data_IF_963840440691
#
_entry.id   IF_963840440691
#
_cell.length_a   1.000
_cell.length_b   1.000
_cell.length_c   1.000
_cell.angle_alpha   90.00
_cell.angle_beta   90.00
_cell.angle_gamma   90.00
#
_symmetry.space_group_name_H-M   'P 1'
#
loop_
_entity.id
_entity.type
_entity.pdbx_description
1 polymer ?
#
# COMPACT_ATOMS: atom_id res chain seq x y z
N UNK A 1 -36.53 -10.39 -64.31
CA UNK A 1 -37.47 -9.07 -63.43
C UNK A 1 -36.41 -9.02 -62.64
N UNK A 2 -36.40 -7.77 -62.84
CA UNK A 2 -35.01 -6.76 -62.31
C UNK A 2 -35.72 -5.61 -61.51
N UNK A 3 -35.93 -5.71 -60.43
CA UNK A 3 -36.72 -4.66 -59.69
C UNK A 3 -35.64 -3.42 -59.12
N UNK A 4 -35.74 -2.58 -59.46
CA UNK A 4 -34.97 -1.64 -59.36
C UNK A 4 -36.19 -0.55 -57.82
N UNK A 5 -35.88 0.01 -57.10
CA UNK A 5 -35.85 0.74 -55.69
C UNK A 5 -35.50 1.59 -55.49
N UNK A 6 -35.58 2.77 -55.45
CA UNK A 6 -35.15 4.43 -55.18
C UNK A 6 -35.31 4.41 -54.14
N UNK A 7 -33.50 5.20 -53.78
CA UNK A 7 -33.43 5.97 -52.54
C UNK A 7 -33.61 7.63 -52.76
N UNK A 8 -34.43 7.79 -51.29
CA UNK A 8 -34.86 8.96 -51.04
C UNK A 8 -33.80 9.85 -50.20
N UNK A 9 -33.34 10.98 -50.08
CA UNK A 9 -32.67 11.51 -48.96
C UNK A 9 -33.50 12.79 -48.36
N UNK A 10 -33.69 12.95 -47.37
CA UNK A 10 -34.24 14.34 -46.90
C UNK A 10 -32.85 15.29 -45.77
N UNK A 11 -32.23 15.49 -46.37
CA UNK A 11 -31.29 16.37 -45.74
C UNK A 11 -32.11 17.70 -45.05
N UNK A 12 -31.56 17.77 -43.69
CA UNK A 12 -32.39 19.25 -42.94
C UNK A 12 -31.04 19.61 -42.13
N UNK A 13 -30.59 20.71 -42.05
CA UNK A 13 -29.44 21.04 -41.83
C UNK A 13 -29.52 22.51 -40.62
N UNK A 14 -29.85 22.14 -39.63
CA UNK A 14 -29.80 23.23 -38.59
C UNK A 14 -28.65 23.44 -38.39
N UNK A 15 -28.41 25.03 -38.26
CA UNK A 15 -27.76 26.21 -38.01
C UNK A 15 -27.77 25.98 -36.47
N UNK A 16 -26.49 26.04 -35.66
CA UNK A 16 -25.91 26.33 -34.62
C UNK A 16 -25.60 27.98 -34.73
N UNK A 17 -25.90 28.83 -33.45
CA UNK A 17 -25.51 30.08 -33.37
C UNK A 17 -23.86 29.78 -32.67
N UNK A 18 -23.04 30.63 -33.16
CA UNK A 18 -21.70 31.31 -32.72
C UNK A 18 -21.63 31.93 -31.42
N UNK A 19 -21.84 31.82 -30.49
CA UNK A 19 -21.86 32.56 -29.11
C UNK A 19 -19.90 32.91 -29.05
N UNK A 20 -19.59 34.53 -29.62
CA UNK A 20 -18.37 35.04 -29.00
C UNK A 20 -18.79 35.58 -27.80
N UNK A 21 -17.79 35.45 -26.79
CA UNK A 21 -16.96 36.51 -25.66
C UNK A 21 -17.75 36.86 -24.70
N UNK A 22 -17.12 36.22 -23.10
CA UNK A 22 -16.65 37.17 -22.53
C UNK A 22 -15.66 36.72 -21.60
N UNK A 23 -14.76 37.65 -21.45
CA UNK A 23 -13.11 36.96 -20.61
C UNK A 23 -14.10 38.07 -19.31
N UNK A 24 -14.75 37.42 -18.07
CA UNK A 24 -14.26 37.93 -16.80
C UNK A 24 -13.26 37.63 -15.97
N UNK A 25 -12.42 38.49 -15.91
CA UNK A 25 -11.24 38.58 -14.95
C UNK A 25 -11.82 38.50 -13.58
N UNK A 26 -11.76 37.56 -12.92
CA UNK A 26 -11.84 37.56 -11.25
C UNK A 26 -10.62 37.64 -10.21
N UNK A 27 -10.50 38.77 -10.49
CA UNK A 27 -9.79 39.38 -8.91
C UNK A 27 -10.05 38.48 -7.66
N UNK A 28 -7.69 38.82 -7.58
CA UNK A 28 -7.43 37.76 -6.31
C UNK A 28 -8.06 38.65 -5.05
N UNK A 29 -8.49 38.40 -4.26
CA UNK A 29 -8.96 38.74 -3.00
C UNK A 29 -7.66 38.20 -1.99
N UNK A 30 -6.66 39.22 -1.82
CA UNK A 30 -5.79 38.80 -0.65
C UNK A 30 -6.43 38.90 0.60
N UNK A 31 -6.11 37.84 1.08
CA UNK A 31 -6.46 37.57 2.89
C UNK A 31 -5.90 38.03 3.73
N UNK A 32 -6.29 38.88 4.68
CA UNK A 32 -6.23 39.85 5.31
C UNK A 32 -5.24 38.69 6.21
N UNK A 33 -4.13 39.11 6.97
CA UNK A 33 -3.31 38.81 8.40
C UNK A 33 -4.42 38.87 9.23
N UNK A 34 -4.67 37.73 10.29
CA UNK A 34 -5.32 37.71 11.62
C UNK A 34 -4.14 37.75 12.22
N UNK A 35 -4.20 38.68 12.39
CA UNK A 35 -3.44 38.85 14.25
C UNK A 35 -3.78 38.34 15.21
N UNK A 36 -4.16 37.16 15.67
CA UNK A 36 -4.02 36.31 16.95
C UNK A 36 -3.59 37.02 17.88
N UNK A 37 -3.98 37.47 18.74
CA UNK A 37 -3.28 38.33 20.03
C UNK A 37 -3.81 36.98 21.31
N UNK A 38 -2.71 36.50 21.23
CA UNK A 38 -2.65 35.87 22.76
C UNK A 38 -1.55 36.66 23.39
N UNK A 39 -2.25 36.70 24.90
CA UNK A 39 -2.26 37.16 26.02
C UNK A 39 -1.91 36.22 26.78
N UNK A 40 -0.89 35.52 27.15
CA UNK A 40 -0.11 34.91 27.82
C UNK A 40 0.12 35.53 29.26
N UNK A 41 -0.81 35.91 30.19
CA UNK A 41 -0.75 36.15 31.83
C UNK A 41 0.15 34.96 32.45
N UNK A 42 1.62 35.23 32.48
CA UNK A 42 2.56 34.73 33.81
C UNK A 42 3.85 34.90 32.94
N UNK A 43 4.58 35.86 33.72
CA UNK A 43 5.96 35.63 33.26
C UNK A 43 6.83 35.00 33.88
N UNK A 44 7.86 34.71 33.23
CA UNK A 44 9.21 34.13 33.71
C UNK A 44 10.10 34.25 32.72
N UNK A 45 11.37 35.33 33.24
CA UNK A 45 12.28 36.11 31.96
C UNK A 45 12.61 35.06 32.01
N UNK A 46 13.84 34.35 30.77
CA UNK A 46 15.06 33.79 30.49
C UNK A 46 15.34 34.30 29.53
N UNK A 47 16.66 35.32 29.56
CA UNK A 47 17.77 35.65 28.75
C UNK A 47 18.60 34.87 28.45
N UNK A 48 18.85 34.36 26.89
CA UNK A 48 20.26 34.03 26.62
C UNK A 48 19.81 34.15 25.21
N UNK A 49 20.84 34.95 24.51
CA UNK A 49 21.64 35.14 23.18
C UNK A 49 21.94 33.53 23.14
N UNK A 50 21.85 33.20 21.23
CA UNK A 50 22.86 32.85 20.34
C UNK A 50 22.41 32.39 19.29
N UNK A 51 22.22 33.28 18.36
CA UNK A 51 22.16 32.65 16.95
C UNK A 51 23.56 33.02 16.42
N UNK A 52 24.00 31.42 15.46
CA UNK A 52 25.06 31.29 15.17
C UNK A 52 24.29 31.14 13.84
N UNK A 53 25.09 32.11 12.46
CA UNK A 53 24.42 32.00 11.03
C UNK A 53 24.74 30.36 10.48
N UNK A 54 24.03 30.18 9.84
CA UNK A 54 24.46 29.01 8.89
C UNK A 54 24.99 29.52 7.80
N UNK A 55 26.30 29.00 7.59
CA UNK A 55 27.17 29.50 6.03
C UNK A 55 26.58 28.39 5.06
N UNK A 56 25.98 29.15 3.97
CA UNK A 56 25.09 28.00 2.85
C UNK A 56 26.68 27.73 2.17
N UNK A 57 27.04 27.01 2.14
CA UNK A 57 28.51 26.52 1.21
C UNK A 57 27.80 26.07 0.09
N UNK A 58 27.83 27.24 -1.32
CA UNK A 58 27.84 26.77 -2.44
C UNK A 58 28.52 25.77 -3.41
N UNK A 59 28.65 24.31 -3.71
CA UNK A 59 29.42 23.17 -3.90
C UNK A 59 29.04 23.52 -5.53
N UNK A 60 30.28 24.25 -6.49
CA UNK A 60 30.44 24.45 -7.37
C UNK A 60 30.94 23.06 -7.96
N UNK A 61 29.94 22.50 -8.80
CA UNK A 61 30.15 21.27 -9.72
C UNK A 61 30.58 21.45 -10.92
N UNK A 62 31.54 21.09 -11.57
CA UNK A 62 32.32 21.67 -12.92
C UNK A 62 30.98 20.54 -13.59
N UNK A 63 31.20 21.40 -15.28
CA UNK A 63 30.05 21.11 -16.37
C UNK A 63 31.00 19.89 -17.05
N UNK A 64 30.49 18.66 -17.33
CA UNK A 64 30.32 17.68 -17.96
C UNK A 64 30.08 18.10 -19.38
N UNK A 65 30.97 18.50 -20.25
CA UNK A 65 30.84 18.48 -21.55
C UNK A 65 30.14 17.67 -22.65
N UNK A 66 28.88 18.00 -23.41
CA UNK A 66 28.05 17.60 -24.27
C UNK A 66 29.38 17.43 -25.58
N UNK A 67 29.75 15.95 -25.73
CA UNK A 67 30.27 16.04 -27.34
C UNK A 67 29.10 14.85 -27.57
N UNK A 68 28.79 15.59 -29.27
CA UNK A 68 28.18 14.91 -30.01
C UNK A 68 29.01 14.98 -31.21
N UNK A 69 28.63 14.57 -32.69
CA UNK A 69 28.65 12.82 -33.03
C UNK A 69 29.56 12.74 -34.17
N UNK A 70 30.74 11.64 -34.13
CA UNK A 70 31.21 11.92 -35.41
C UNK A 70 31.93 10.05 -35.11
N UNK A 71 31.24 9.35 -36.49
CA UNK A 71 32.02 8.33 -37.12
C UNK A 71 32.75 7.29 -36.98
N UNK A 72 32.22 6.54 -36.32
CA UNK A 72 32.72 4.80 -36.48
C UNK A 72 32.11 3.80 -36.73
N UNK A 73 32.67 3.85 -38.00
CA UNK A 73 32.87 2.49 -38.84
C UNK A 73 32.82 1.21 -38.55
N UNK A 74 31.81 0.22 -38.91
CA UNK A 74 31.76 -1.06 -38.44
C UNK A 74 32.84 -1.73 -38.71
N UNK A 75 33.84 -2.58 -37.47
CA UNK A 75 34.43 -3.60 -37.89
C UNK A 75 33.79 -4.87 -37.07
N UNK A 76 34.04 -5.87 -37.70
CA UNK A 76 33.20 -7.74 -37.09
C UNK A 76 34.37 -8.02 -36.15
N UNK A 77 33.57 -7.87 -35.22
CA UNK A 77 34.66 -8.82 -33.91
C UNK A 77 34.65 -10.29 -33.88
N UNK A 78 36.18 -10.50 -33.98
CA UNK A 78 36.15 -12.16 -33.66
C UNK A 78 35.78 -12.72 -32.96
N UNK A 79 35.62 -14.04 -33.00
CA UNK A 79 35.63 -14.85 -32.16
C UNK A 79 36.27 -15.37 -31.23
N UNK A 80 36.22 -15.00 -29.71
CA UNK A 80 37.28 -15.07 -28.57
C UNK A 80 36.95 -16.51 -28.43
N UNK A 81 38.43 -17.21 -28.12
CA UNK A 81 38.71 -18.04 -27.54
C UNK A 81 38.44 -18.53 -26.02
N UNK A 82 37.22 -19.22 -25.51
CA UNK A 82 36.97 -19.45 -24.42
C UNK A 82 38.14 -20.06 -23.73
N UNK A 83 38.47 -19.71 -22.47
CA UNK A 83 39.53 -20.80 -21.47
C UNK A 83 39.46 -22.13 -21.03
N UNK A 84 39.46 -23.35 -21.17
CA UNK A 84 38.93 -24.39 -20.86
C UNK A 84 38.39 -24.42 -19.21
N UNK A 85 37.62 -25.48 -18.82
CA UNK A 85 37.01 -25.47 -17.41
C UNK A 85 38.80 -26.19 -16.51
N UNK A 86 39.03 -25.32 -15.51
CA UNK A 86 40.02 -26.10 -14.49
C UNK A 86 39.06 -27.39 -13.80
N UNK A 87 39.77 -28.53 -13.99
CA UNK A 87 39.70 -29.53 -13.28
C UNK A 87 39.92 -29.84 -11.97
N UNK A 88 38.86 -29.43 -10.55
CA UNK A 88 39.19 -29.63 -9.30
C UNK A 88 39.48 -31.10 -9.17
N UNK A 89 40.63 -31.21 -8.98
CA UNK A 89 41.13 -32.16 -8.00
C UNK A 89 39.84 -33.45 -7.44
N UNK A 90 40.04 -34.48 -8.57
CA UNK A 90 39.55 -35.94 -8.23
C UNK A 90 40.88 -37.05 -7.83
N UNK A 91 40.92 -36.37 -6.32
CA UNK A 91 41.62 -37.48 -5.14
C UNK A 91 41.36 -36.97 -3.47
N UNK A 92 40.69 -36.97 -3.03
CA UNK A 92 41.03 -36.77 -1.59
C UNK A 92 40.05 -38.02 -1.09
N UNK A 93 40.90 -38.66 -0.75
CA UNK A 93 40.76 -40.31 0.39
C UNK A 93 39.32 -39.91 1.27
N UNK A 94 38.59 -41.35 1.66
CA UNK A 94 37.07 -41.29 2.05
C UNK A 94 37.66 -41.24 4.16
N UNK A 95 38.77 -40.92 4.11
CA UNK A 95 39.43 -40.64 5.72
C UNK A 95 39.35 -39.29 6.56
N UNK A 96 39.17 -38.39 5.60
CA UNK A 96 39.44 -37.15 6.41
C UNK A 96 37.87 -36.34 6.44
N UNK A 97 36.58 -36.84 7.10
CA UNK A 97 35.17 -36.12 7.23
C UNK A 97 34.84 -36.00 8.86
N UNK A 98 35.69 -36.48 9.60
CA UNK A 98 35.14 -35.92 11.02
C UNK A 98 35.52 -34.92 12.08
N UNK A 99 36.73 -34.59 11.70
CA UNK A 99 37.51 -34.16 12.59
C UNK A 99 37.88 -32.34 12.40
N UNK A 100 37.84 -31.72 11.61
CA UNK A 100 38.45 -30.29 11.01
C UNK A 100 37.13 -28.96 11.25
N UNK A 101 36.04 -29.84 11.15
CA UNK A 101 35.24 -28.59 11.24
C UNK A 101 34.09 -27.99 12.27
N UNK A 102 34.81 -28.71 13.60
CA UNK A 102 33.96 -28.78 15.27
C UNK A 102 34.46 -27.14 15.93
N UNK A 103 35.39 -26.85 15.40
CA UNK A 103 36.19 -25.47 15.95
C UNK A 103 35.99 -24.31 15.73
N UNK A 104 35.06 -23.88 15.07
CA UNK A 104 34.50 -22.67 14.65
C UNK A 104 32.79 -22.10 15.33
N UNK A 105 32.08 -23.04 16.18
CA UNK A 105 30.80 -22.48 16.28
C UNK A 105 29.87 -23.12 17.59
N UNK A 106 31.63 -23.03 18.87
CA UNK A 106 31.12 -23.05 19.83
C UNK A 106 31.73 -22.28 21.26
N UNK A 107 31.67 -20.65 20.72
CA UNK A 107 31.73 -19.75 21.39
C UNK A 107 30.86 -18.76 21.28
N UNK A 108 29.31 -18.75 21.64
CA UNK A 108 28.50 -17.58 21.44
C UNK A 108 29.66 -16.20 21.80
N UNK A 109 29.37 -15.33 20.84
CA UNK A 109 30.20 -14.22 20.69
C UNK A 109 29.11 -13.44 21.59
N UNK A 110 30.25 -13.13 23.02
CA UNK A 110 29.48 -12.43 24.12
C UNK A 110 29.16 -11.11 23.77
N UNK A 111 29.95 -10.20 22.32
CA UNK A 111 29.04 -9.40 21.33
C UNK A 111 27.75 -9.69 21.08
N UNK A 112 27.64 -10.64 20.68
CA UNK A 112 26.12 -10.68 20.10
C UNK A 112 25.01 -11.24 20.96
N UNK A 113 25.61 -11.95 22.09
CA UNK A 113 24.49 -11.94 23.16
C UNK A 113 24.15 -10.72 23.76
N UNK A 114 25.07 -9.74 23.94
CA UNK A 114 25.23 -8.22 24.34
C UNK A 114 24.07 -7.34 23.54
N UNK A 115 24.54 -7.88 22.16
CA UNK A 115 23.73 -6.77 21.28
C UNK A 115 21.87 -7.31 21.27
N UNK A 116 22.05 -8.52 21.05
CA UNK A 116 20.67 -8.94 21.25
C UNK A 116 19.78 -8.77 22.51
N UNK A 117 20.60 -8.74 23.57
CA UNK A 117 19.66 -8.35 24.63
C UNK A 117 19.67 -7.04 25.63
N UNK A 118 20.16 -6.06 24.29
CA UNK A 118 20.24 -4.58 24.76
C UNK A 118 19.05 -4.28 23.94
N UNK A 119 19.05 -5.22 22.05
CA UNK A 119 17.79 -5.16 21.59
C UNK A 119 16.49 -5.46 21.97
N UNK A 120 16.68 -6.21 22.50
CA UNK A 120 15.34 -7.04 23.25
C UNK A 120 14.73 -5.97 24.30
N UNK A 121 15.81 -5.37 25.16
CA UNK A 121 15.46 -4.70 26.08
C UNK A 121 14.55 -3.26 25.59
N UNK A 122 15.44 -3.39 24.35
CA UNK A 122 15.08 -1.52 24.00
C UNK A 122 13.22 -1.66 23.18
N UNK A 123 13.04 -2.97 22.84
CA UNK A 123 11.46 -3.19 22.50
C UNK A 123 10.50 -3.55 23.47
N UNK A 124 10.71 -4.19 24.59
CA UNK A 124 10.02 -4.30 25.74
C UNK A 124 9.94 -2.63 26.43
N UNK A 125 11.06 -2.02 25.99
CA UNK A 125 10.28 -0.08 26.49
C UNK A 125 9.32 0.54 25.66
N UNK A 126 10.11 0.23 24.14
CA UNK A 126 8.92 0.34 23.60
C UNK A 126 7.51 0.08 23.17
N UNK A 127 7.25 -1.48 23.40
CA UNK A 127 6.01 -1.76 23.64
C UNK A 127 4.91 -1.16 25.31
N UNK A 128 5.98 -1.28 26.23
CA UNK A 128 5.56 -0.32 27.52
C UNK A 128 5.08 0.67 27.05
N UNK A 129 5.59 1.53 26.65
CA UNK A 129 5.06 3.09 26.52
C UNK A 129 3.83 2.72 25.28
N UNK A 130 3.82 2.37 24.33
CA UNK A 130 2.72 2.23 23.45
C UNK A 130 1.55 1.13 24.36
N UNK A 131 1.45 0.36 25.06
CA UNK A 131 0.71 -0.06 26.15
C UNK A 131 -0.05 0.73 27.00
N UNK A 132 0.65 2.10 27.68
CA UNK A 132 0.74 3.12 28.36
C UNK A 132 -0.51 4.10 28.03
N UNK A 133 -0.13 4.43 27.14
CA UNK A 133 -1.09 5.08 25.98
C UNK A 133 -2.16 4.78 25.49
N UNK A 134 -2.52 3.73 25.27
CA UNK A 134 -3.66 2.97 25.29
C UNK A 134 -4.91 2.92 26.30
N UNK A 135 -4.23 2.31 27.36
CA UNK A 135 -5.03 2.69 28.86
C UNK A 135 -5.04 3.67 29.09
N UNK A 136 -4.37 5.00 28.03
CA UNK A 136 -5.37 6.48 28.98
C UNK A 136 -6.90 6.59 28.15
N UNK A 137 -6.88 6.00 26.87
CA UNK A 137 -8.16 6.47 26.23
C UNK A 137 -9.92 5.61 26.83
N UNK A 138 -9.53 4.89 27.52
CA UNK A 138 -10.99 4.10 27.93
C UNK A 138 -12.06 4.68 28.71
N UNK A 139 -11.76 5.75 29.48
CA UNK A 139 -12.87 6.40 29.76
C UNK A 139 -13.04 7.82 29.14
N UNK A 140 -14.26 7.25 28.32
CA UNK A 140 -15.17 8.22 27.69
C UNK A 140 -16.50 7.83 27.39
N UNK A 141 -17.34 7.47 28.35
CA UNK A 141 -18.70 7.33 28.70
C UNK A 141 -19.58 7.00 26.86
N UNK A 142 -20.54 5.96 26.84
CA UNK A 142 -21.31 5.62 26.24
C UNK A 142 -22.33 6.42 26.50
N UNK A 143 -23.06 7.26 25.53
CA UNK A 143 -24.67 7.67 25.19
C UNK A 143 -24.77 7.51 24.42
N UNK A 144 -25.93 6.84 24.39
CA UNK A 144 -26.70 5.77 23.16
C UNK A 144 -27.82 6.55 22.73
N UNK A 145 -27.78 6.71 21.35
CA UNK A 145 -28.80 7.40 20.19
C UNK A 145 -29.04 6.23 19.09
N UNK A 146 -30.06 5.36 19.70
CA UNK A 146 -31.15 4.61 18.52
C UNK A 146 -31.26 5.95 16.85
N UNK A 147 -31.22 5.46 16.05
CA UNK A 147 -31.69 6.61 14.74
C UNK A 147 -31.91 5.32 13.03
N UNK A 148 -32.62 4.90 13.05
CA UNK A 148 -33.47 4.54 11.71
C UNK A 148 -32.60 2.81 10.89
N UNK A 149 -33.56 2.53 10.61
CA UNK A 149 -34.22 1.69 9.96
C UNK A 149 -34.03 2.27 8.16
N UNK A 150 -33.16 0.84 7.44
CA UNK A 150 -33.30 1.66 5.97
C UNK A 150 -33.01 0.00 5.28
N UNK A 151 -34.74 -0.04 4.63
CA UNK A 151 -34.44 -1.57 4.12
C UNK A 151 -34.11 -1.14 2.35
N UNK A 152 -33.35 -1.86 1.71
CA UNK A 152 -32.85 -1.87 0.58
C UNK A 152 -32.91 -3.14 0.16
N UNK A 153 -34.28 -3.71 -0.41
CA UNK A 153 -33.76 -5.24 -1.54
C UNK A 153 -34.41 -4.75 -2.54
N UNK A 154 -32.92 -5.30 -3.11
CA UNK A 154 -32.61 -5.58 -4.68
C UNK A 154 -32.23 -4.45 -5.41
N UNK A 155 -30.41 -5.04 -5.79
CA UNK A 155 -30.40 -5.13 -7.03
C UNK A 155 -28.36 -5.80 -7.12
N UNK A 156 -28.38 -6.76 -7.86
CA UNK A 156 -27.14 -7.11 -8.05
C UNK A 156 -25.92 -6.54 -8.88
N UNK A 157 -26.03 -5.34 -8.40
CA UNK A 157 -25.45 -4.21 -8.71
C UNK A 157 -23.79 -4.00 -8.63
N UNK A 158 -23.19 -4.11 -9.27
CA UNK A 158 -21.70 -4.43 -8.99
C UNK A 158 -21.04 -2.81 -8.29
N UNK A 159 -20.88 -2.85 -7.21
CA UNK A 159 -20.12 -1.57 -6.53
C UNK A 159 -18.99 -0.76 -7.42
N UNK A 160 -19.11 -1.11 -8.81
CA UNK A 160 -17.99 -0.41 -9.71
C UNK A 160 -17.86 1.43 -8.66
N UNK A 161 -16.95 1.66 -8.01
CA UNK A 161 -16.66 3.38 -7.88
C UNK A 161 -17.08 3.85 -6.71
N UNK A 162 -17.78 3.14 -5.66
CA UNK A 162 -18.40 3.90 -4.79
C UNK A 162 -17.25 3.87 -3.47
N UNK A 163 -16.76 5.15 -3.76
CA UNK A 163 -15.88 5.50 -2.32
C UNK A 163 -16.65 5.80 -0.95
N UNK A 164 -17.06 4.82 -0.27
CA UNK A 164 -17.67 4.99 1.32
C UNK A 164 -16.86 5.45 1.85
N UNK A 165 -17.78 6.55 2.67
CA UNK A 165 -16.60 7.19 3.78
C UNK A 165 -17.30 6.62 5.14
N UNK A 166 -16.43 6.04 6.29
CA UNK A 166 -17.45 5.26 7.34
C UNK A 166 -16.22 5.36 8.38
N UNK A 167 -16.44 5.08 9.95
CA UNK A 167 -15.32 5.29 10.55
C UNK A 167 -15.07 3.62 10.61
N UNK A 168 -16.73 2.97 10.86
CA UNK A 168 -16.69 1.33 11.06
C UNK A 168 -17.70 0.86 9.71
N UNK A 169 -16.91 0.19 8.77
CA UNK A 169 -17.49 -0.41 7.46
C UNK A 169 -17.75 -2.05 7.58
N UNK A 170 -18.85 -2.38 7.30
CA UNK A 170 -19.40 -4.06 7.08
C UNK A 170 -20.08 -4.26 5.56
N UNK A 171 -19.40 -4.53 4.56
CA UNK A 171 -19.90 -4.80 3.82
C UNK A 171 -19.70 -6.49 3.50
N UNK A 172 -21.12 -7.16 2.83
CA UNK A 172 -20.93 -8.36 2.16
C UNK A 172 -21.09 -8.30 0.83
N UNK A 173 -20.17 -9.84 0.36
CA UNK A 173 -20.05 -9.81 -1.15
C UNK A 173 -19.70 -11.75 -1.15
N UNK A 174 -19.04 -11.80 -2.35
CA UNK A 174 -18.74 -13.41 -2.50
C UNK A 174 -17.72 -13.42 -3.54
N UNK A 175 -16.66 -13.73 -3.63
CA UNK A 175 -15.82 -14.37 -4.24
C UNK A 175 -16.17 -15.12 -5.53
N UNK A 176 -15.77 -14.85 -6.70
CA UNK A 176 -16.63 -15.45 -7.55
C UNK A 176 -15.21 -15.60 -8.68
N UNK A 177 -15.45 -16.45 -9.67
CA UNK A 177 -14.36 -17.03 -10.51
C UNK A 177 -13.56 -15.84 -11.86
N UNK A 178 -14.73 -14.85 -11.33
CA UNK A 178 -13.90 -13.17 -12.32
C UNK A 178 -12.51 -13.27 -12.78
N UNK A 179 -12.02 -12.71 -11.51
CA UNK A 179 -10.33 -12.92 -11.36
C UNK A 179 -9.20 -13.95 -10.74
N UNK A 180 -8.52 -14.19 -11.41
CA UNK A 180 -7.72 -14.87 -10.54
C UNK A 180 -6.13 -14.73 -10.77
N UNK A 181 -5.58 -14.85 -9.51
CA UNK A 181 -3.89 -14.71 -9.49
C UNK A 181 -2.81 -15.96 -8.72
N UNK A 182 -1.88 -16.24 -9.27
CA UNK A 182 -0.71 -17.05 -8.48
C UNK A 182 -0.26 -16.32 -6.96
N UNK A 183 -0.66 -16.61 -5.98
CA UNK A 183 -0.60 -15.76 -4.48
C UNK A 183 1.21 -15.91 -4.61
N UNK A 184 1.41 -15.02 -3.46
CA UNK A 184 2.94 -15.36 -2.89
C UNK A 184 3.10 -16.74 -2.12
N UNK A 185 3.90 -17.54 -2.98
CA UNK A 185 4.13 -18.79 -1.95
C UNK A 185 3.05 -19.75 -2.88
N UNK A 186 2.10 -19.24 -3.26
CA UNK A 186 0.79 -20.50 -4.02
C UNK A 186 1.67 -20.21 -5.86
N UNK A 187 2.58 -21.02 -5.81
CA UNK A 187 3.32 -21.19 -6.87
C UNK A 187 2.14 -22.56 -8.15
N UNK A 188 1.36 -22.34 -9.58
CA UNK A 188 1.09 -23.04 -9.91
C UNK A 188 -0.65 -23.20 -9.31
N UNK A 189 -0.98 -22.27 -8.89
CA UNK A 189 -2.61 -22.17 -7.86
C UNK A 189 -3.53 -21.05 -8.38
N UNK A 190 -4.86 -21.26 -8.86
CA UNK A 190 -5.83 -20.31 -9.10
C UNK A 190 -6.21 -19.66 -7.85
N UNK A 191 -6.28 -18.82 -7.60
CA UNK A 191 -6.36 -17.81 -6.18
C UNK A 191 -7.47 -16.72 -6.78
N UNK A 192 -8.97 -17.04 -6.40
CA UNK A 192 -9.93 -15.92 -6.43
C UNK A 192 -9.66 -14.67 -5.96
N UNK A 193 -9.80 -13.92 -6.66
CA UNK A 193 -9.71 -12.42 -5.23
C UNK A 193 -10.46 -11.07 -5.89
N UNK A 194 -11.19 -10.51 -4.59
CA UNK A 194 -11.39 -9.18 -4.56
C UNK A 194 -10.66 -7.91 -3.98
N UNK A 195 -10.18 -7.39 -4.44
CA UNK A 195 -9.40 -6.45 -4.29
C UNK A 195 -10.25 -4.62 -4.33
N UNK A 196 -9.55 -4.06 -2.93
CA UNK A 196 -10.45 -3.07 -2.57
C UNK A 196 -9.60 -1.76 -2.30
N UNK A 197 -9.67 -0.53 -2.92
CA UNK A 197 -9.08 0.25 -2.45
C UNK A 197 -8.97 0.91 -0.83
N UNK A 198 -8.51 1.10 -0.07
CA UNK A 198 -8.21 1.96 1.19
C UNK A 198 -8.13 3.14 0.82
N UNK A 199 -8.11 4.25 1.26
CA UNK A 199 -8.38 5.44 1.25
C UNK A 199 -8.58 6.07 2.64
N UNK A 200 -7.10 6.28 3.19
CA UNK A 200 -7.13 7.04 4.63
C UNK A 200 -7.11 8.44 4.69
N UNK A 201 -7.97 9.08 5.46
CA UNK A 201 -8.20 10.58 5.23
C UNK A 201 -7.06 11.15 6.44
N UNK A 202 -6.73 10.51 7.55
CA UNK A 202 -5.88 10.91 9.14
C UNK A 202 -4.66 9.73 8.69
N UNK A 203 -3.85 10.34 9.66
CA UNK A 203 -2.89 9.18 10.17
C UNK A 203 -3.77 8.33 11.60
N UNK A 204 -3.14 7.00 11.10
CA UNK A 204 -3.38 6.31 12.68
C UNK A 204 -3.76 4.64 12.17
N UNK A 205 -3.69 4.17 13.03
CA UNK A 205 -4.25 2.62 13.12
C UNK A 205 -5.82 2.14 12.75
N UNK A 206 -5.60 1.19 11.32
CA UNK A 206 -6.51 0.94 10.69
C UNK A 206 -6.39 -0.84 10.73
N UNK A 207 -7.79 -1.15 10.99
CA UNK A 207 -8.55 -2.59 11.35
C UNK A 207 -9.01 -3.58 10.29
N UNK A 208 -8.74 -4.26 9.54
CA UNK A 208 -9.58 -5.20 8.24
C UNK A 208 -9.37 -6.61 8.83
N UNK A 209 -10.82 -6.68 8.84
CA UNK A 209 -10.46 -8.44 9.02
C UNK A 209 -11.83 -9.07 8.30
N UNK A 210 -12.61 -10.42 7.86
CA UNK A 210 -13.59 -11.02 7.37
C UNK A 210 -14.01 -11.61 8.61
N UNK A 211 -15.07 -12.00 7.82
CA UNK A 211 -16.22 -13.19 8.79
C UNK A 211 -16.19 -14.06 7.89
N UNK A 212 -16.58 -14.87 7.68
CA UNK A 212 -17.07 -16.21 6.41
C UNK A 212 -17.18 -17.55 6.89
N UNK A 213 -17.79 -18.68 6.56
CA UNK A 213 -17.42 -19.80 6.35
C UNK A 213 -16.51 -20.60 5.56
N UNK A 214 -15.94 -19.60 4.72
CA UNK A 214 -14.10 -20.14 3.82
C UNK A 214 -13.19 -19.44 4.36
N UNK A 215 -12.50 -20.19 4.23
CA UNK A 215 -10.81 -19.74 4.92
C UNK A 215 -10.38 -18.72 4.00
N UNK A 216 -10.34 -17.74 4.66
CA UNK A 216 -9.74 -16.35 3.82
C UNK A 216 -8.62 -16.01 4.42
N UNK A 217 -7.95 -15.37 3.41
CA UNK A 217 -6.58 -14.54 3.33
C UNK A 217 -6.79 -13.41 2.84
N UNK A 218 -6.38 -12.17 3.70
CA UNK A 218 -5.76 -11.04 3.48
C UNK A 218 -4.71 -10.44 2.87
N UNK A 219 -4.10 -9.62 2.26
CA UNK A 219 -3.13 -9.09 1.64
C UNK A 219 -3.08 -7.41 1.71
N UNK A 220 -2.41 -6.81 2.25
CA UNK A 220 -2.22 -5.19 2.01
C UNK A 220 -0.96 -4.79 1.18
N UNK A 221 -0.98 -3.91 0.43
CA UNK A 221 -0.46 -3.60 -0.78
C UNK A 221 -0.01 -1.83 -0.15
N UNK A 222 0.73 -1.33 -0.48
CA UNK A 222 1.27 -0.18 -0.74
C UNK A 222 1.34 0.61 -2.16
N UNK A 223 0.73 1.21 -2.50
CA UNK A 223 0.40 2.37 -3.85
C UNK A 223 0.39 1.56 -4.86
N UNK A 224 0.17 0.04 -5.27
CA UNK A 224 -0.01 -0.49 -6.35
C UNK A 224 -0.53 -2.36 -5.85
N UNK A 225 -1.51 -2.59 -6.27
CA UNK A 225 -1.38 -4.28 -6.95
C UNK A 225 -1.37 -4.68 -7.79
N UNK A 226 -0.07 -5.52 -8.13
CA UNK A 226 -0.28 -6.04 -9.36
C UNK A 226 -0.02 -7.98 -9.43
N UNK A 227 -1.55 -8.30 -9.62
CA UNK A 227 -1.45 -9.62 -9.79
C UNK A 227 -0.56 -10.94 -10.20
N UNK A 228 0.10 -9.98 -10.84
CA UNK A 228 1.25 -10.77 -12.05
C UNK A 228 2.66 -10.72 -11.00
N UNK A 229 2.60 -9.82 -10.14
CA UNK A 229 3.68 -9.82 -9.09
C UNK A 229 3.39 -9.33 -7.90
N UNK A 230 2.73 -10.45 -7.06
CA UNK A 230 2.16 -10.37 -5.58
C UNK A 230 2.97 -9.99 -4.66
N UNK A 231 4.26 -10.21 -5.04
CA UNK A 231 5.06 -9.54 -3.90
C UNK A 231 5.79 -7.90 -4.08
N UNK A 232 5.13 -7.21 -4.85
CA UNK A 232 5.42 -5.93 -5.09
C UNK A 232 4.18 -5.34 -4.15
N UNK A 233 5.41 -4.63 -3.57
CA UNK A 233 4.65 -3.78 -2.48
C UNK A 233 3.76 -4.11 -1.31
N UNK A 234 3.80 -5.53 -1.04
CA UNK A 234 3.64 -6.10 0.06
C UNK A 234 3.82 -5.22 1.48
N UNK A 235 2.81 -4.83 1.87
CA UNK A 235 3.21 -4.60 3.47
C UNK A 235 3.16 -5.55 4.54
N UNK A 236 1.70 -6.48 4.52
CA UNK A 236 0.87 -7.25 5.47
C UNK A 236 0.12 -8.43 5.16
N UNK A 237 0.50 -9.81 5.19
CA UNK A 237 -0.58 -10.76 4.98
C UNK A 237 -0.88 -11.42 6.47
N UNK A 238 -2.09 -12.02 6.01
CA UNK A 238 -2.65 -12.42 7.41
C UNK A 238 -3.41 -13.79 7.04
N UNK A 239 -4.24 -14.70 7.66
CA UNK A 239 -5.20 -15.94 7.50
C UNK A 239 -5.67 -16.57 8.41
N UNK A 240 -6.07 -15.90 9.34
CA UNK A 240 -5.99 -16.89 10.39
C UNK A 240 -6.22 -15.68 12.28
N UNK A 241 -5.61 -14.11 12.26
CA UNK A 241 -5.81 -13.77 13.13
C UNK A 241 -6.94 -12.94 13.66
N UNK A 242 -8.02 -13.18 12.73
CA UNK A 242 -9.61 -13.13 13.45
C UNK A 242 -9.96 -14.11 13.67
N UNK A 243 -9.93 -15.44 13.85
CA UNK A 243 -10.19 -17.15 14.02
C UNK A 243 -11.06 -17.60 12.87
N UNK A 244 -11.36 -18.89 13.18
CA UNK A 244 -12.12 -19.75 12.56
C UNK A 244 -11.27 -19.64 10.85
N UNK A 245 -10.47 -19.35 10.74
CA UNK A 245 -9.94 -19.15 9.44
C UNK A 245 -10.09 -17.62 8.66
N UNK A 246 -10.19 -17.05 9.83
CA UNK A 246 -10.50 -15.29 9.03
C UNK A 246 -9.33 -14.86 8.97
N UNK A 247 -8.53 -13.58 8.22
CA UNK A 247 -7.81 -12.99 7.99
C UNK A 247 -8.13 -11.69 9.23
N UNK A 248 -7.46 -11.01 9.94
CA UNK A 248 -7.43 -9.20 10.09
C UNK A 248 -5.72 -8.86 10.54
N UNK A 249 -5.87 -8.27 9.75
CA UNK A 249 -4.86 -7.23 9.48
C UNK A 249 -5.12 -5.68 9.87
N UNK A 250 -3.95 -5.21 10.74
CA UNK A 250 -4.11 -3.73 11.78
C UNK A 250 -2.88 -3.20 11.77
N UNK A 251 -2.96 -2.53 10.93
CA UNK A 251 -2.33 -1.58 10.37
C UNK A 251 -2.09 0.20 10.62
N UNK A 252 -0.53 0.62 10.78
CA UNK A 252 -0.94 2.24 10.85
C UNK A 252 -0.65 3.02 9.47
N UNK A 253 -1.72 2.91 8.93
CA UNK A 253 -1.80 3.98 7.89
C UNK A 253 -1.75 5.61 7.11
N UNK A 254 -1.11 6.10 6.34
CA UNK A 254 -1.14 7.52 6.04
C UNK A 254 -1.71 7.99 4.66
N UNK A 255 -2.64 9.35 5.40
CA UNK A 255 -3.02 9.22 4.04
C UNK A 255 -2.71 10.17 2.56
N UNK A 256 -1.42 10.26 2.53
CA UNK A 256 -0.85 10.58 1.39
C UNK A 256 -0.84 9.14 -0.05
N UNK A 257 -0.87 8.17 1.08
CA UNK A 257 -0.71 6.60 0.33
C UNK A 257 -1.65 6.26 -0.23
N UNK A 258 -1.70 5.45 -1.39
CA UNK A 258 -2.52 4.51 -1.88
C UNK A 258 -2.37 3.02 -1.15
N UNK A 259 -3.50 2.13 -0.78
CA UNK A 259 -3.33 1.19 -0.22
C UNK A 259 -4.51 0.09 -0.78
N UNK A 260 -4.36 -0.78 -0.91
CA UNK A 260 -4.96 -2.14 -1.45
C UNK A 260 -5.19 -3.36 -0.58
N UNK A 261 -5.87 -3.47 -0.36
CA UNK A 261 -6.58 -4.60 0.11
C UNK A 261 -7.22 -5.45 -0.31
N UNK A 262 -6.17 -7.15 -0.67
CA UNK A 262 -6.42 -7.71 -1.76
C UNK A 262 -7.08 -9.32 -0.83
N UNK A 263 -8.48 -9.47 -1.09
CA UNK A 263 -9.06 -10.35 -0.33
C UNK A 263 -9.43 -11.56 -1.17
N UNK A 264 -8.59 -13.10 -0.65
CA UNK A 264 -8.53 -14.23 -1.11
C UNK A 264 -8.67 -15.54 -0.43
N UNK A 265 -8.65 -16.68 -0.63
CA UNK A 265 -8.35 -17.86 0.11
C UNK A 265 -7.91 -18.33 0.34
N UNK A 266 -7.28 -19.66 1.77
CA UNK A 266 -6.35 -20.20 1.95
C UNK A 266 -6.20 -21.06 0.86
N UNK A 267 -7.17 -22.04 0.67
CA UNK A 267 -7.04 -22.70 -0.53
C UNK A 267 -7.47 -22.33 -1.71
N UNK A 268 -6.58 -22.61 -2.84
CA UNK A 268 -7.09 -22.19 -4.53
C UNK A 268 -8.25 -23.05 -4.88
N UNK A 269 -8.96 -22.14 -5.63
CA UNK A 269 -9.97 -22.85 -6.33
C UNK A 269 -11.22 -22.74 -5.63
N UNK A 270 -11.22 -21.85 -4.65
CA UNK A 270 -12.47 -21.48 -3.62
C UNK A 270 -12.87 -20.26 -3.84
N UNK A 271 -14.23 -20.24 -4.37
CA UNK A 271 -15.28 -19.46 -3.85
C UNK A 271 -16.39 -19.31 -2.88
N UNK A 272 -16.97 -18.31 -2.43
CA UNK A 272 -18.25 -17.96 -1.42
C UNK A 272 -18.04 -16.79 -0.83
N UNK A 273 -19.45 -16.50 -0.51
CA UNK A 273 -19.69 -15.32 0.84
C UNK A 273 -18.91 -15.04 1.77
N UNK A 274 -18.55 -13.64 2.03
CA UNK A 274 -17.39 -12.99 2.76
C UNK A 274 -18.17 -12.08 3.32
N UNK A 275 -17.91 -11.07 4.91
CA UNK A 275 -18.59 -10.20 5.18
C UNK A 275 -16.96 -9.52 5.23
N UNK A 276 -16.47 -8.28 4.72
CA UNK A 276 -15.51 -7.59 5.10
C UNK A 276 -16.01 -6.42 6.32
N UNK A 277 -15.10 -6.44 7.04
CA UNK A 277 -15.18 -5.60 8.72
C UNK A 277 -13.94 -4.77 8.44
N UNK A 278 -14.30 -3.20 8.10
CA UNK A 278 -13.19 -2.67 8.64
C UNK A 278 -13.48 -1.28 9.55
N UNK A 279 -12.32 -0.92 10.48
CA UNK A 279 -12.27 -0.04 11.34
C UNK A 279 -11.16 0.72 11.19
N UNK A 280 -11.59 2.22 11.52
CA UNK A 280 -10.24 3.41 11.39
C UNK A 280 -10.31 4.51 12.75
N UNK A 281 -9.54 5.00 12.60
CA UNK A 281 -9.50 6.13 13.87
C UNK A 281 -10.45 7.60 13.22
N UNK A 282 -11.25 7.71 12.08
CA UNK A 282 -11.88 8.28 11.14
C UNK A 282 -12.52 7.71 10.07
N UNK A 283 -13.41 8.31 9.64
CA UNK A 283 -14.27 7.83 8.32
C UNK A 283 -12.95 7.66 7.40
N UNK A 284 -12.91 6.53 6.76
CA UNK A 284 -12.01 6.36 5.46
C UNK A 284 -12.82 5.92 4.39
N UNK A 285 -12.28 6.32 3.12
CA UNK A 285 -12.73 6.18 1.81
C UNK A 285 -12.44 4.39 1.53
N UNK A 286 -13.17 3.35 1.30
CA UNK A 286 -13.23 2.05 0.27
C UNK A 286 -14.05 2.31 -0.39
N UNK A 287 -13.54 1.02 -1.22
CA UNK A 287 -13.91 1.11 -3.38
C UNK A 287 -13.48 -0.23 -3.89
N UNK A 288 -14.50 -1.03 -4.13
CA UNK A 288 -13.93 -2.36 -5.00
C UNK A 288 -13.60 -2.21 -6.23
N UNK A 289 -12.60 -2.32 -6.69
CA UNK A 289 -11.60 -2.15 -7.84
C UNK A 289 -12.60 -3.73 -8.67
N UNK A 290 -12.67 -3.50 -9.58
CA UNK A 290 -13.31 -5.28 -10.75
C UNK A 290 -11.87 -4.61 -12.04
#
# INVERSE_FOLDING_TARGET
MTQQTTYNDPGTSTVLPRNEASSSSEEIRSLDEVQVSIKNSHGTRVNRSHQHPLRLEIINRPHVGMGTPQDRLFQPMAPSLLPPPKECCASCSKACRSRCCDCYMRRPCIIATVVMSVFLIVIIIIVSVVLTTMNASRNSSSTSGSGSTGNSSGDGGSITGVNLYAKNFSISTSLTENQAYSRYQGVGSNYYYDCVRVAPTINGTYTFMTASSIDTYGYMYENSFLPAFPNINLLASDDSSAGNGQFALTLLLQPTDSYYLVITTYFPNVTGSYTLLASGPQSFGIGFMN
#
